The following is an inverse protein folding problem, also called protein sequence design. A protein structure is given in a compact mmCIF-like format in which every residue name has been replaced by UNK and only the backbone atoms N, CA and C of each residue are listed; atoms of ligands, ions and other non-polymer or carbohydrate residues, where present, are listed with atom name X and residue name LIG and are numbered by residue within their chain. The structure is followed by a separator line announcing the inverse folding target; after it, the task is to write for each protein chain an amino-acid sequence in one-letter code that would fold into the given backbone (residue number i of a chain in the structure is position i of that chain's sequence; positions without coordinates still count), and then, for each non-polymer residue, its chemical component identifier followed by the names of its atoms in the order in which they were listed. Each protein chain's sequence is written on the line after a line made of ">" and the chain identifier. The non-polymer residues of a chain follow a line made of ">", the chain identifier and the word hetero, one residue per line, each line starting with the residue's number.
data_IF_136753133876
#
_entry.id   IF_136753133876
#
_cell.length_a   1.000
_cell.length_b   1.000
_cell.length_c   1.000
_cell.angle_alpha   90.00
_cell.angle_beta   90.00
_cell.angle_gamma   90.00
#
_symmetry.space_group_name_H-M   'P 1'
#
loop_
_entity.id
_entity.type
_entity.pdbx_description
1 polymer ?
#
# COMPACT_ATOMS: atom_id res chain seq x y z
N UNK A 1 -25.37 1.71 93.02
CA UNK A 1 -26.75 1.42 92.62
C UNK A 1 -26.47 1.16 90.84
N UNK A 2 -26.69 -0.06 90.99
CA UNK A 2 -27.34 -0.80 89.86
C UNK A 2 -27.36 -0.37 88.42
N UNK A 3 -27.75 -1.74 87.58
CA UNK A 3 -28.23 -2.98 87.39
C UNK A 3 -27.71 -3.88 86.11
N UNK A 4 -27.61 -4.80 86.21
CA UNK A 4 -27.84 -5.73 85.25
C UNK A 4 -29.17 -6.09 84.58
N UNK A 5 -29.16 -6.45 83.93
CA UNK A 5 -29.64 -7.70 82.47
C UNK A 5 -29.92 -7.86 81.20
N UNK A 6 -30.31 -8.88 81.12
CA UNK A 6 -30.24 -9.88 79.93
C UNK A 6 -31.54 -10.44 79.90
N UNK A 7 -32.14 -11.24 78.73
CA UNK A 7 -33.14 -12.03 78.33
C UNK A 7 -33.92 -11.73 77.36
N UNK A 8 -34.26 -12.42 76.32
CA UNK A 8 -34.77 -13.55 76.10
C UNK A 8 -36.37 -13.57 75.44
N UNK A 9 -36.96 -14.19 74.20
CA UNK A 9 -37.94 -14.15 74.38
C UNK A 9 -38.02 -16.02 73.49
N UNK A 10 -39.41 -16.63 73.98
CA UNK A 10 -39.86 -18.22 73.73
C UNK A 10 -40.71 -18.34 73.28
N UNK A 11 -40.85 -19.23 71.96
CA UNK A 11 -41.93 -19.91 72.33
C UNK A 11 -43.25 -19.64 71.44
N UNK A 12 -44.19 -20.41 70.17
CA UNK A 12 -43.86 -22.12 70.14
C UNK A 12 -45.31 -21.89 69.00
N UNK A 13 -45.54 -23.01 67.95
CA UNK A 13 -46.45 -24.00 67.67
C UNK A 13 -46.44 -23.03 66.01
N UNK A 14 -46.62 -24.25 64.84
CA UNK A 14 -47.57 -25.66 65.26
C UNK A 14 -47.09 -26.71 63.80
N UNK A 15 -46.97 -27.66 64.25
CA UNK A 15 -46.38 -28.74 62.63
C UNK A 15 -47.91 -29.38 62.23
N UNK A 16 -48.19 -29.21 61.37
CA UNK A 16 -48.43 -29.93 60.15
C UNK A 16 -47.99 -29.83 58.93
N UNK A 17 -48.41 -31.93 59.10
CA UNK A 17 -48.12 -32.80 58.24
C UNK A 17 -48.48 -32.74 56.66
N UNK A 18 -47.94 -32.58 56.04
CA UNK A 18 -48.69 -32.91 54.35
C UNK A 18 -47.64 -33.79 53.53
N UNK A 19 -48.22 -34.78 53.06
CA UNK A 19 -47.54 -36.64 52.94
C UNK A 19 -46.67 -35.83 51.05
N UNK A 20 -45.42 -36.54 50.78
CA UNK A 20 -44.80 -36.68 49.80
C UNK A 20 -45.62 -37.36 48.78
N UNK A 21 -45.91 -36.57 47.36
CA UNK A 21 -45.77 -37.29 46.50
C UNK A 21 -44.28 -37.14 45.56
N UNK A 22 -43.51 -38.36 45.83
CA UNK A 22 -42.65 -38.85 44.64
C UNK A 22 -43.58 -38.26 43.48
N UNK A 23 -42.70 -37.26 42.56
CA UNK A 23 -42.90 -37.77 40.93
C UNK A 23 -41.64 -37.30 40.25
N UNK A 24 -41.26 -38.51 39.50
CA UNK A 24 -39.69 -38.37 39.16
C UNK A 24 -39.10 -37.27 38.25
N UNK A 25 -37.68 -37.02 38.64
CA UNK A 25 -37.23 -35.96 37.79
C UNK A 25 -36.91 -35.83 36.06
N UNK A 26 -37.90 -35.49 35.65
CA UNK A 26 -37.17 -35.25 34.09
C UNK A 26 -36.06 -34.56 34.15
N UNK A 27 -35.18 -34.88 32.72
CA UNK A 27 -34.67 -34.10 32.37
C UNK A 27 -34.09 -33.09 32.20
N UNK A 28 -32.71 -31.88 32.25
CA UNK A 28 -33.33 -30.43 32.54
C UNK A 28 -32.92 -29.89 31.15
N UNK A 29 -33.82 -28.98 31.04
CA UNK A 29 -34.25 -28.18 29.44
C UNK A 29 -33.07 -27.75 29.03
N UNK A 30 -32.90 -27.79 27.79
CA UNK A 30 -31.42 -27.57 27.26
C UNK A 30 -32.13 -25.85 26.35
N UNK A 31 -31.06 -25.11 26.77
CA UNK A 31 -31.36 -23.55 26.48
C UNK A 31 -31.86 -23.53 24.68
N UNK A 32 -32.75 -21.93 24.64
CA UNK A 32 -33.11 -22.23 23.19
C UNK A 32 -32.18 -22.02 21.81
N UNK A 33 -31.93 -22.69 20.92
CA UNK A 33 -31.17 -22.53 19.54
C UNK A 33 -31.76 -21.26 19.02
N UNK A 34 -30.58 -20.39 18.39
CA UNK A 34 -30.95 -19.08 17.94
C UNK A 34 -31.67 -19.48 16.73
N UNK A 35 -32.66 -18.59 15.97
CA UNK A 35 -33.32 -19.06 14.72
C UNK A 35 -32.45 -18.26 13.32
N UNK A 36 -32.49 -18.77 12.50
CA UNK A 36 -31.78 -18.70 11.53
C UNK A 36 -32.15 -17.13 10.81
N UNK A 37 -30.92 -16.52 10.53
CA UNK A 37 -31.58 -14.90 9.53
C UNK A 37 -31.84 -15.14 8.36
N UNK A 38 -32.76 -14.73 8.02
CA UNK A 38 -33.68 -14.16 7.10
C UNK A 38 -32.88 -13.48 6.11
N UNK A 39 -32.76 -13.74 5.11
CA UNK A 39 -32.04 -12.97 4.09
C UNK A 39 -33.14 -11.63 3.57
N UNK A 40 -32.34 -10.29 3.97
CA UNK A 40 -32.90 -8.94 3.16
C UNK A 40 -32.36 -8.54 1.65
N UNK A 41 -33.81 -8.24 1.16
CA UNK A 41 -33.86 -8.34 -0.77
C UNK A 41 -32.69 -7.23 -0.37
N UNK A 42 -31.49 -7.63 -1.77
CA UNK A 42 -30.92 -6.58 -2.82
C UNK A 42 -31.48 -5.51 -3.35
N UNK A 43 -30.95 -4.29 -2.45
CA UNK A 43 -31.34 -3.57 -3.11
C UNK A 43 -30.06 -2.84 -4.81
N UNK A 44 -30.93 -2.80 -5.66
CA UNK A 44 -30.02 -2.08 -6.97
C UNK A 44 -29.13 -1.27 -6.97
N UNK A 45 -27.51 -1.56 -7.23
CA UNK A 45 -27.26 -0.73 -7.42
C UNK A 45 -27.21 0.51 -8.72
N UNK A 46 -26.84 1.41 -9.04
CA UNK A 46 -27.11 2.45 -10.38
C UNK A 46 -25.62 2.03 -10.81
N UNK A 47 -25.43 1.97 -12.38
CA UNK A 47 -23.92 1.89 -12.73
C UNK A 47 -23.30 2.94 -13.02
N UNK A 48 -21.66 3.20 -13.00
CA UNK A 48 -21.19 3.59 -13.36
C UNK A 48 -20.33 4.76 -13.21
N UNK A 49 -19.21 4.81 -12.01
CA UNK A 49 -18.55 5.72 -12.00
C UNK A 49 -16.67 5.57 -11.73
N UNK A 50 -16.15 5.79 -12.65
CA UNK A 50 -14.74 5.60 -12.20
C UNK A 50 -14.01 5.03 -11.03
N UNK A 51 -13.10 3.91 -11.86
CA UNK A 51 -12.02 3.14 -11.43
C UNK A 51 -10.71 4.04 -10.95
N UNK A 52 -10.68 4.90 -10.08
CA UNK A 52 -9.66 5.74 -10.04
C UNK A 52 -9.42 6.48 -8.91
N UNK A 53 -9.99 5.91 -7.58
CA UNK A 53 -9.46 6.32 -6.23
C UNK A 53 -9.75 4.87 -5.13
N UNK A 54 -9.31 4.61 -4.38
CA UNK A 54 -9.59 4.13 -3.29
C UNK A 54 -10.62 4.84 -2.66
N UNK A 55 -12.31 3.51 -2.57
CA UNK A 55 -13.04 4.13 -1.88
C UNK A 55 -12.92 4.62 -0.73
N UNK A 56 -12.61 5.96 -0.39
CA UNK A 56 -12.73 6.17 0.89
C UNK A 56 -14.23 5.90 1.62
N UNK A 57 -13.48 5.58 2.75
CA UNK A 57 -14.09 4.53 3.58
C UNK A 57 -14.84 5.21 4.71
N UNK A 58 -14.24 6.18 5.11
CA UNK A 58 -14.64 7.30 6.45
C UNK A 58 -15.32 8.68 5.75
N UNK A 59 -15.82 8.51 6.87
CA UNK A 59 -16.62 10.50 6.42
C UNK A 59 -16.35 11.50 6.20
N UNK A 60 -15.42 11.84 6.99
CA UNK A 60 -13.71 12.55 6.72
C UNK A 60 -13.01 12.70 5.93
N UNK A 61 -12.93 11.37 4.74
CA UNK A 61 -12.38 11.05 3.34
C UNK A 61 -13.43 11.76 2.01
N UNK A 62 -15.03 11.68 2.92
CA UNK A 62 -16.13 11.50 1.69
C UNK A 62 -16.70 13.13 1.47
N UNK A 63 -16.44 14.03 2.65
CA UNK A 63 -17.12 14.91 2.38
C UNK A 63 -16.32 16.08 1.32
N UNK A 64 -17.09 16.89 0.75
CA UNK A 64 -16.71 18.52 0.47
C UNK A 64 -15.70 19.05 1.11
N UNK A 65 -14.75 19.76 0.92
CA UNK A 65 -14.57 20.52 1.97
C UNK A 65 -15.47 22.23 2.04
N UNK A 66 -15.45 22.37 3.19
CA UNK A 66 -16.23 23.56 3.58
C UNK A 66 -16.04 24.94 2.99
N UNK A 67 -15.91 25.89 3.49
CA UNK A 67 -16.04 27.25 3.03
C UNK A 67 -14.09 27.37 3.06
N UNK A 68 -13.87 27.85 2.05
CA UNK A 68 -12.45 28.42 2.16
C UNK A 68 -11.77 29.27 3.01
N UNK A 69 -12.80 30.25 3.46
CA UNK A 69 -12.04 31.09 4.65
C UNK A 69 -12.10 30.79 6.02
N UNK A 70 -12.85 29.59 6.15
CA UNK A 70 -12.93 29.13 7.58
C UNK A 70 -11.88 28.03 7.73
N UNK A 71 -11.20 27.25 6.41
CA UNK A 71 -10.51 26.33 5.91
C UNK A 71 -9.42 27.26 6.34
N UNK A 72 -8.97 28.76 5.83
CA UNK A 72 -8.30 28.75 6.00
C UNK A 72 -7.63 29.46 7.62
N UNK A 73 -8.62 30.25 7.94
CA UNK A 73 -8.76 30.19 9.28
C UNK A 73 -8.35 29.35 10.46
N UNK A 74 -8.74 28.06 9.89
CA UNK A 74 -8.53 26.66 10.90
C UNK A 74 -7.07 26.32 10.56
N UNK A 75 -6.57 26.45 9.32
CA UNK A 75 -5.21 26.41 9.37
C UNK A 75 -4.47 26.88 10.14
N UNK A 76 -4.36 28.41 10.26
CA UNK A 76 -3.62 29.20 11.00
C UNK A 76 -3.82 29.07 12.25
N UNK A 77 -5.23 28.47 12.85
CA UNK A 77 -5.35 28.70 13.92
C UNK A 77 -4.23 26.80 14.41
N UNK A 78 -4.44 25.94 13.84
CA UNK A 78 -3.66 24.46 13.60
C UNK A 78 -2.45 25.15 13.91
N UNK A 79 -1.55 25.75 12.88
CA UNK A 79 -0.33 26.16 12.85
C UNK A 79 -0.02 26.40 14.16
N UNK A 80 -0.61 27.43 15.02
CA UNK A 80 -0.25 28.46 15.94
C UNK A 80 -0.56 26.88 17.58
N UNK A 81 -1.42 26.57 17.46
CA UNK A 81 -1.99 25.70 18.73
C UNK A 81 -1.19 24.33 18.47
N UNK A 82 -1.72 23.74 17.32
CA UNK A 82 -1.81 22.09 16.89
C UNK A 82 -0.15 21.79 16.53
N UNK A 83 0.28 22.34 15.31
CA UNK A 83 1.01 21.83 14.40
C UNK A 83 2.54 20.84 15.62
N UNK A 84 3.22 22.02 16.94
CA UNK A 84 4.24 21.27 17.35
C UNK A 84 3.72 19.76 17.65
N UNK A 85 2.58 19.46 17.76
CA UNK A 85 2.43 18.06 18.02
C UNK A 85 2.39 17.05 17.48
N UNK A 86 1.44 17.41 16.00
CA UNK A 86 0.50 17.04 15.55
C UNK A 86 1.44 16.94 13.78
N UNK A 87 2.40 17.90 13.70
CA UNK A 87 3.15 18.13 13.03
C UNK A 87 2.59 19.33 11.70
N UNK A 88 3.29 19.49 11.11
CA UNK A 88 2.69 20.97 9.84
C UNK A 88 1.63 20.13 9.26
N UNK A 89 1.86 18.74 8.54
CA UNK A 89 1.11 17.61 7.56
C UNK A 89 0.39 16.90 8.21
N UNK A 90 -0.23 17.00 9.40
CA UNK A 90 -0.90 16.56 10.39
C UNK A 90 -0.54 14.72 10.88
N UNK A 91 0.97 14.55 10.47
CA UNK A 91 1.29 12.87 10.73
C UNK A 91 1.70 12.86 11.97
N UNK A 92 1.75 13.67 13.27
CA UNK A 92 2.41 13.84 14.43
C UNK A 92 3.94 14.69 14.26
N UNK A 93 4.20 15.39 14.72
CA UNK A 93 5.59 16.19 15.23
C UNK A 93 6.13 15.86 16.27
N UNK A 94 7.81 16.59 15.99
CA UNK A 94 8.53 16.45 17.27
C UNK A 94 8.05 15.65 18.50
N UNK A 95 7.48 16.45 19.21
CA UNK A 95 6.80 16.13 20.14
C UNK A 95 6.15 15.00 20.60
N UNK A 96 6.12 14.20 19.51
CA UNK A 96 5.03 12.82 19.68
C UNK A 96 3.61 12.96 19.91
N UNK A 97 2.89 13.80 19.06
CA UNK A 97 1.45 14.02 19.13
C UNK A 97 1.19 12.69 18.14
N UNK A 98 0.20 12.38 18.05
CA UNK A 98 -0.19 11.15 17.00
C UNK A 98 -0.56 11.86 15.63
N UNK A 99 -0.86 10.97 14.61
CA UNK A 99 -1.09 11.30 13.47
C UNK A 99 -2.37 11.32 12.93
N UNK A 100 -2.87 12.48 12.81
CA UNK A 100 -4.27 12.41 12.74
C UNK A 100 -5.23 12.31 11.84
N UNK A 101 -4.59 11.94 10.61
CA UNK A 101 -4.82 11.63 8.94
C UNK A 101 -5.17 9.82 9.60
N UNK A 102 -4.77 9.47 10.52
CA UNK A 102 -5.34 7.85 10.60
C UNK A 102 -5.57 7.52 12.08
N UNK A 103 -6.11 9.15 12.69
CA UNK A 103 -7.10 8.91 13.53
C UNK A 103 -8.40 8.20 13.66
N UNK A 104 -8.65 6.92 14.18
CA UNK A 104 -10.28 6.88 13.94
C UNK A 104 -11.33 7.83 14.23
N UNK A 105 -11.05 8.88 15.54
CA UNK A 105 -11.80 9.88 15.58
C UNK A 105 -11.86 11.16 14.22
N UNK A 106 -10.33 11.27 14.07
CA UNK A 106 -10.85 12.31 12.79
C UNK A 106 -11.52 11.99 12.09
N UNK A 107 -11.13 10.90 11.64
CA UNK A 107 -11.65 10.13 9.89
C UNK A 107 -13.57 9.55 10.38
N UNK A 108 -13.84 9.45 11.62
CA UNK A 108 -15.37 9.59 12.23
C UNK A 108 -15.86 10.57 12.43
N UNK A 109 -15.12 11.93 12.69
CA UNK A 109 -16.01 13.39 12.71
C UNK A 109 -16.58 14.12 11.58
N UNK A 110 -17.39 14.50 11.71
CA UNK A 110 -18.25 15.29 10.60
C UNK A 110 -17.71 16.50 10.57
N UNK A 111 -18.17 17.34 11.87
CA UNK A 111 -18.74 18.72 11.60
C UNK A 111 -17.62 19.46 13.26
N UNK A 112 -16.73 18.45 13.88
CA UNK A 112 -15.85 18.85 14.85
C UNK A 112 -16.35 18.18 15.87
N UNK A 113 -17.89 17.93 15.99
CA UNK A 113 -18.33 16.92 17.14
C UNK A 113 -17.80 15.64 18.30
N UNK A 114 -16.35 15.43 17.52
CA UNK A 114 -15.77 14.79 17.81
C UNK A 114 -14.46 15.33 18.84
N UNK A 115 -13.87 15.68 17.59
CA UNK A 115 -12.79 16.76 17.34
C UNK A 115 -13.02 17.76 19.08
N UNK A 116 -13.84 18.29 19.50
CA UNK A 116 -14.11 19.36 19.96
C UNK A 116 -13.78 19.31 21.93
N UNK A 117 -14.61 18.12 22.10
CA UNK A 117 -14.43 17.76 23.35
C UNK A 117 -12.62 16.94 23.82
N UNK A 118 -12.76 17.07 22.88
CA UNK A 118 -10.78 16.30 22.90
C UNK A 118 -10.02 17.37 22.76
N UNK A 119 -10.29 18.47 21.68
CA UNK A 119 -9.24 19.94 22.23
C UNK A 119 -9.78 20.64 23.36
N UNK A 120 -11.09 20.63 23.78
CA UNK A 120 -11.25 21.76 25.24
C UNK A 120 -10.56 20.78 26.66
N UNK A 121 -10.70 19.65 26.93
CA UNK A 121 -10.57 18.71 28.16
C UNK A 121 -9.25 17.78 28.03
N UNK A 122 -8.74 17.91 26.35
CA UNK A 122 -7.48 17.35 26.51
C UNK A 122 -7.73 15.76 27.00
N UNK A 123 -6.56 14.65 26.64
CA UNK A 123 -7.09 13.22 26.68
C UNK A 123 -5.39 12.53 27.39
N UNK A 124 -5.89 12.30 28.37
CA UNK A 124 -4.56 11.48 29.09
C UNK A 124 -4.66 9.95 29.48
N UNK A 125 -4.32 9.08 28.30
CA UNK A 125 -4.80 7.61 28.45
C UNK A 125 -3.24 6.82 28.62
N UNK A 126 -3.23 5.75 29.55
CA UNK A 126 -1.88 4.95 29.91
C UNK A 126 -1.62 4.45 28.65
N UNK A 127 -0.32 4.96 28.08
CA UNK A 127 0.78 4.08 26.99
C UNK A 127 0.51 5.11 25.72
N UNK A 128 -0.34 6.27 25.69
CA UNK A 128 -0.58 7.55 24.83
C UNK A 128 0.26 8.74 25.03
N UNK A 129 0.25 9.39 23.76
CA UNK A 129 0.78 11.12 23.92
C UNK A 129 -0.33 11.61 25.12
N UNK A 130 0.08 12.42 26.12
CA UNK A 130 -0.73 13.17 26.37
C UNK A 130 -1.09 14.52 25.58
N UNK A 131 -2.75 14.47 25.37
CA UNK A 131 -3.39 15.85 24.57
C UNK A 131 -3.23 16.59 25.82
N UNK A 132 -2.72 17.89 26.23
CA UNK A 132 -3.40 19.17 27.02
C UNK A 132 -4.40 19.57 26.67
N UNK A 133 -5.27 20.33 27.47
CA UNK A 133 -6.11 20.73 27.55
C UNK A 133 -6.18 22.23 26.32
N UNK A 134 -6.94 22.31 25.36
CA UNK A 134 -7.00 24.05 24.48
C UNK A 134 -8.26 24.65 25.13
N UNK A 135 -8.25 25.39 25.75
CA UNK A 135 -9.47 26.54 26.04
C UNK A 135 -9.73 27.11 24.98
N UNK A 136 -10.18 26.69 23.66
CA UNK A 136 -9.96 27.42 22.37
C UNK A 136 -11.44 27.38 22.25
N UNK A 137 -12.00 29.03 21.86
CA UNK A 137 -13.75 29.26 21.72
C UNK A 137 -14.58 27.55 20.66
N UNK A 138 -15.59 27.66 20.82
CA UNK A 138 -15.92 26.07 19.63
C UNK A 138 -15.56 26.18 18.52
N UNK A 139 -16.36 27.62 18.04
CA UNK A 139 -15.85 28.03 16.66
C UNK A 139 -14.60 27.61 16.35
N UNK A 140 -13.75 28.39 16.43
CA UNK A 140 -12.09 28.23 16.91
C UNK A 140 -11.82 26.58 16.33
N UNK A 141 -12.18 25.75 16.87
CA UNK A 141 -12.17 24.01 16.89
C UNK A 141 -12.68 23.83 16.26
N UNK A 142 -13.87 24.52 15.47
CA UNK A 142 -14.82 23.68 14.34
C UNK A 142 -13.73 24.20 13.34
N UNK A 143 -13.47 25.47 13.01
CA UNK A 143 -12.47 25.90 12.35
C UNK A 143 -11.15 25.05 12.13
N UNK A 144 -10.22 24.58 13.09
CA UNK A 144 -9.51 23.90 13.22
C UNK A 144 -9.93 22.74 12.41
N UNK A 145 -11.01 21.90 12.83
CA UNK A 145 -11.77 20.41 12.83
C UNK A 145 -11.58 20.46 10.79
N UNK A 146 -12.17 21.37 10.57
CA UNK A 146 -12.49 21.60 9.30
C UNK A 146 -11.57 22.28 8.10
N UNK A 147 -9.88 22.54 8.57
CA UNK A 147 -9.12 22.15 8.31
C UNK A 147 -8.61 20.94 8.55
N UNK A 148 -8.44 20.43 9.37
CA UNK A 148 -8.03 19.05 9.08
C UNK A 148 -8.69 17.72 8.32
N UNK A 149 -10.41 18.31 8.16
CA UNK A 149 -10.86 17.67 7.09
C UNK A 149 -10.66 17.72 5.73
N UNK A 150 -10.02 19.07 5.64
CA UNK A 150 -9.87 19.45 4.15
C UNK A 150 -8.34 18.52 3.38
N UNK A 151 -7.62 18.50 4.52
CA UNK A 151 -6.47 17.56 4.36
C UNK A 151 -6.57 15.85 4.00
N UNK A 152 -7.55 15.62 5.03
CA UNK A 152 -7.75 14.14 5.17
C UNK A 152 -8.87 14.00 3.84
N UNK A 153 -9.30 14.86 3.07
CA UNK A 153 -9.93 14.71 1.82
C UNK A 153 -9.17 14.68 0.62
N UNK A 154 -7.94 15.05 0.57
CA UNK A 154 -6.76 15.45 0.07
C UNK A 154 -5.76 14.37 -0.19
N UNK A 155 -5.78 13.74 1.29
CA UNK A 155 -4.72 12.90 1.83
C UNK A 155 -4.49 11.65 1.08
N UNK A 156 -3.20 11.16 0.64
CA UNK A 156 -3.39 9.74 -0.09
C UNK A 156 -3.86 8.69 0.63
N UNK A 157 -4.04 7.28 0.45
CA UNK A 157 -4.02 6.65 0.62
C UNK A 157 -3.23 6.51 2.21
N UNK A 158 -3.74 5.25 3.19
CA UNK A 158 -2.99 5.11 4.74
C UNK A 158 -2.55 6.65 5.54
N UNK A 159 -3.09 7.59 4.89
CA UNK A 159 -2.65 8.95 5.59
C UNK A 159 -1.66 9.65 5.15
N UNK A 160 -0.56 9.08 3.79
CA UNK A 160 0.31 9.43 3.35
C UNK A 160 -0.35 10.96 2.96
N UNK A 161 0.72 11.73 2.82
CA UNK A 161 0.64 12.89 3.04
C UNK A 161 -0.15 13.67 1.85
N UNK A 162 -0.41 14.75 1.54
CA UNK A 162 -1.42 15.30 0.52
C UNK A 162 -0.45 15.58 -0.33
N UNK A 163 -0.80 15.46 -2.22
CA UNK A 163 0.32 15.58 -2.80
C UNK A 163 0.74 17.21 -2.53
N UNK A 164 1.88 17.73 -2.15
CA UNK A 164 2.50 18.88 -2.42
C UNK A 164 2.20 19.25 -3.49
N UNK A 165 2.88 20.81 -3.92
CA UNK A 165 3.25 21.45 -4.98
C UNK A 165 4.37 20.33 -5.65
N UNK A 166 4.10 19.99 -6.51
CA UNK A 166 5.33 19.35 -7.79
C UNK A 166 6.32 20.02 -7.89
N UNK A 167 7.26 19.29 -7.25
CA UNK A 167 8.94 20.37 -7.18
C UNK A 167 9.53 19.25 -8.00
N UNK A 168 9.54 19.94 -9.36
CA UNK A 168 10.28 20.03 -10.60
C UNK A 168 11.93 19.44 -9.88
N UNK A 169 12.27 18.17 -9.81
CA UNK A 169 13.43 17.55 -9.52
C UNK A 169 14.02 17.38 -10.77
N UNK A 170 15.33 18.27 -10.47
CA UNK A 170 16.53 17.73 -12.27
C UNK A 170 17.48 16.63 -11.53
N UNK A 171 17.09 15.38 -12.28
CA UNK A 171 17.96 14.44 -12.12
C UNK A 171 19.01 14.69 -12.73
N UNK A 172 19.59 15.11 -13.73
CA UNK A 172 20.38 15.64 -14.49
C UNK A 172 21.58 15.66 -13.92
N UNK A 173 22.37 15.44 -13.17
CA UNK A 173 23.39 16.21 -12.28
C UNK A 173 24.67 16.16 -12.39
N UNK A 174 24.82 14.60 -13.26
CA UNK A 174 25.74 13.87 -13.78
C UNK A 174 26.83 14.64 -14.99
N UNK A 175 28.00 13.43 -14.81
CA UNK A 175 28.90 14.63 -16.02
C UNK A 175 28.41 13.14 -17.47
N UNK A 176 28.33 13.93 -18.50
CA UNK A 176 27.94 13.69 -19.80
C UNK A 176 28.88 12.67 -20.57
N UNK A 177 30.33 13.53 -20.25
CA UNK A 177 31.76 12.60 -21.03
C UNK A 177 31.93 11.40 -20.16
N UNK A 178 31.93 11.29 -18.12
CA UNK A 178 31.96 10.47 -17.71
C UNK A 178 31.26 9.09 -17.98
N UNK A 179 29.95 9.93 -18.48
CA UNK A 179 28.71 8.79 -18.92
C UNK A 179 29.03 7.88 -20.26
N UNK A 180 29.70 8.79 -21.07
CA UNK A 180 29.64 8.24 -21.93
C UNK A 180 30.73 7.10 -22.16
N UNK A 181 32.02 7.52 -21.27
CA UNK A 181 33.06 6.70 -21.39
C UNK A 181 32.32 5.30 -20.80
N UNK A 182 32.02 5.42 -19.49
CA UNK A 182 31.08 4.29 -19.35
C UNK A 182 30.17 3.50 -19.76
N UNK A 183 28.99 4.19 -20.53
CA UNK A 183 28.30 3.60 -22.03
C UNK A 183 29.35 3.05 -22.42
N UNK A 184 30.55 3.31 -23.41
CA UNK A 184 31.42 2.34 -24.09
C UNK A 184 32.32 1.11 -23.20
N UNK A 185 32.31 1.42 -22.15
CA UNK A 185 32.97 0.22 -21.57
C UNK A 185 31.98 -1.34 -20.95
N UNK A 186 30.85 -0.77 -20.62
CA UNK A 186 29.60 -1.22 -20.06
C UNK A 186 28.32 -1.80 -20.64
N UNK A 187 27.93 -0.85 -22.10
CA UNK A 187 26.71 -0.51 -22.56
C UNK A 187 26.81 -1.31 -24.04
N UNK A 188 28.23 -0.59 -24.40
CA UNK A 188 28.48 -0.61 -26.11
C UNK A 188 28.62 -2.05 -26.73
N UNK A 189 28.47 -3.15 -25.84
CA UNK A 189 28.61 -4.46 -26.59
C UNK A 189 26.93 -5.02 -26.95
N UNK A 190 26.53 -4.10 -26.53
CA UNK A 190 24.63 -4.68 -26.46
C UNK A 190 23.93 -3.52 -27.31
N UNK A 191 24.68 -2.19 -27.13
CA UNK A 191 23.76 -0.77 -27.66
C UNK A 191 24.63 -0.26 -28.32
N UNK A 192 24.41 0.60 -29.29
CA UNK A 192 25.11 1.37 -30.23
C UNK A 192 24.26 3.26 -29.86
N UNK A 193 25.46 3.67 -28.84
CA UNK A 193 24.63 5.55 -29.55
C UNK A 193 24.08 6.00 -30.73
N UNK A 194 24.55 4.98 -31.66
CA UNK A 194 24.41 5.60 -33.26
C UNK A 194 23.23 4.42 -33.92
N UNK A 195 22.68 3.67 -33.10
CA UNK A 195 21.84 2.79 -33.63
C UNK A 195 21.25 2.42 -33.30
N UNK A 196 20.89 1.66 -31.97
CA UNK A 196 18.67 1.47 -31.74
C UNK A 196 18.93 2.50 -30.33
N UNK A 197 20.05 3.21 -29.88
CA UNK A 197 19.55 4.18 -29.03
C UNK A 197 19.69 5.73 -29.65
N UNK A 198 19.99 5.88 -30.77
CA UNK A 198 19.94 7.37 -31.47
C UNK A 198 18.60 7.87 -31.41
N UNK A 199 18.54 9.00 -30.87
CA UNK A 199 17.29 9.61 -30.53
C UNK A 199 16.56 9.37 -29.54
N UNK A 200 17.16 8.62 -28.75
CA UNK A 200 16.37 7.75 -27.17
C UNK A 200 15.84 9.12 -26.54
N UNK A 201 16.19 10.23 -26.06
CA UNK A 201 16.04 11.31 -24.95
C UNK A 201 14.95 12.13 -25.97
N UNK A 202 14.98 11.75 -27.54
CA UNK A 202 13.54 12.38 -28.03
C UNK A 202 12.34 11.53 -28.34
N UNK A 203 12.99 9.98 -27.70
CA UNK A 203 11.57 9.10 -27.69
C UNK A 203 11.37 9.10 -26.13
N UNK A 204 12.06 9.03 -24.88
CA UNK A 204 11.93 9.64 -23.73
C UNK A 204 12.37 10.73 -23.29
N UNK A 205 11.77 11.45 -23.72
CA UNK A 205 11.85 13.31 -23.17
C UNK A 205 11.92 13.32 -21.58
N UNK A 206 11.01 12.67 -20.37
CA UNK A 206 11.51 12.47 -18.83
C UNK A 206 12.87 11.98 -19.09
N UNK A 207 13.53 12.84 -17.80
CA UNK A 207 15.01 12.28 -17.68
C UNK A 207 14.77 11.39 -16.66
N UNK A 208 13.86 11.13 -15.89
CA UNK A 208 13.54 10.30 -14.83
C UNK A 208 13.18 8.80 -15.38
N UNK A 209 12.21 9.16 -16.72
CA UNK A 209 12.11 7.79 -17.51
C UNK A 209 12.76 7.26 -17.78
N UNK A 210 13.84 8.28 -18.38
CA UNK A 210 15.01 7.60 -19.27
C UNK A 210 15.85 6.75 -18.40
N UNK A 211 15.98 7.37 -17.20
CA UNK A 211 17.19 6.79 -16.34
C UNK A 211 16.35 5.72 -15.51
N UNK A 212 15.22 5.18 -15.82
CA UNK A 212 14.44 4.39 -14.69
C UNK A 212 14.59 2.76 -16.00
N UNK A 213 14.21 3.24 -17.18
CA UNK A 213 14.57 2.50 -18.74
C UNK A 213 16.00 1.92 -18.52
N UNK A 214 16.82 2.68 -18.56
CA UNK A 214 18.64 2.09 -19.12
C UNK A 214 18.87 1.14 -17.45
N UNK A 215 18.08 2.08 -16.79
CA UNK A 215 18.66 1.45 -15.33
C UNK A 215 18.13 -0.17 -15.03
N UNK A 216 16.70 -0.60 -15.62
CA UNK A 216 16.21 -1.59 -15.55
C UNK A 216 16.25 -2.91 -16.44
N UNK A 217 16.77 -1.83 -17.52
CA UNK A 217 17.44 -2.39 -19.09
C UNK A 217 16.01 -2.64 -19.82
N UNK A 218 14.38 -2.55 -19.22
CA UNK A 218 13.20 -2.69 -20.02
C UNK A 218 13.10 -1.33 -20.99
N UNK A 219 13.08 -1.74 -22.27
CA UNK A 219 12.22 -0.87 -23.13
C UNK A 219 10.73 -0.52 -22.59
N UNK A 220 10.43 0.83 -23.00
CA UNK A 220 9.41 2.01 -22.45
C UNK A 220 8.30 1.00 -22.05
N UNK A 221 7.65 0.00 -20.56
CA UNK A 221 6.70 -0.35 -20.19
C UNK A 221 6.86 -1.11 -19.26
N UNK A 222 6.78 -0.55 -18.20
CA UNK A 222 7.24 -0.94 -16.63
C UNK A 222 5.77 -1.63 -16.04
N UNK A 223 5.47 -2.30 -16.38
CA UNK A 223 3.99 -2.90 -16.02
C UNK A 223 4.75 -4.13 -14.88
N UNK A 224 4.66 -3.51 -13.51
CA UNK A 224 5.15 -4.88 -12.36
C UNK A 224 4.15 -5.74 -13.19
N UNK A 225 4.42 -7.24 -13.50
CA UNK A 225 4.24 -8.29 -13.59
C UNK A 225 2.92 -8.58 -12.63
N UNK A 226 1.57 -8.23 -13.20
CA UNK A 226 0.09 -8.62 -12.89
C UNK A 226 0.20 -10.59 -13.06
N UNK A 227 -0.17 -11.46 -12.08
CA UNK A 227 -0.42 -12.63 -11.89
C UNK A 227 -1.86 -12.16 -12.41
N UNK A 228 -2.51 -12.28 -13.39
CA UNK A 228 -3.17 -12.53 -13.87
C UNK A 228 -3.83 -12.20 -15.28
N UNK A 229 -3.95 -12.99 -16.48
CA UNK A 229 -4.24 -13.25 -17.88
C UNK A 229 -5.70 -12.72 -17.73
N UNK A 230 -5.68 -11.42 -17.72
CA UNK A 230 -7.07 -10.94 -18.50
C UNK A 230 -7.10 -11.51 -20.14
N UNK A 231 -7.99 -12.45 -20.46
CA UNK A 231 -7.96 -13.31 -21.40
C UNK A 231 -9.22 -12.47 -22.13
N UNK A 232 -8.39 -11.76 -23.38
CA UNK A 232 -9.54 -10.97 -24.41
C UNK A 232 -8.85 -9.50 -24.94
N UNK A 233 -7.67 -8.91 -24.34
CA UNK A 233 -6.65 -8.07 -25.23
C UNK A 233 -5.66 -8.65 -26.21
N UNK A 234 -6.33 -8.43 -27.66
CA UNK A 234 -5.26 -8.63 -28.63
C UNK A 234 -4.28 -8.22 -28.34
N UNK A 235 -3.01 -8.41 -28.63
CA UNK A 235 -1.41 -8.11 -28.28
C UNK A 235 -1.44 -6.32 -29.41
N UNK A 236 -1.67 -5.65 -28.90
CA UNK A 236 -1.19 -4.76 -29.84
C UNK A 236 0.74 -4.45 -29.79
N UNK A 237 0.93 -4.79 -31.53
CA UNK A 237 2.04 -4.80 -32.06
C UNK A 237 2.67 -3.46 -31.03
N UNK A 238 4.21 -4.53 -31.25
CA UNK A 238 5.12 -3.64 -30.40
C UNK A 238 5.81 -3.27 -29.03
N UNK A 239 5.17 -4.87 -27.92
CA UNK A 239 6.47 -4.67 -26.85
C UNK A 239 7.94 -5.87 -27.72
N UNK A 240 8.83 -5.38 -28.62
CA UNK A 240 9.53 -6.32 -28.91
C UNK A 240 10.91 -7.26 -27.96
N UNK A 241 10.00 -7.03 -26.86
CA UNK A 241 11.13 -7.48 -25.77
C UNK A 241 11.51 -9.06 -26.25
N UNK A 242 12.74 -8.29 -26.80
CA UNK A 242 13.34 -10.25 -27.34
C UNK A 242 13.52 -11.33 -26.46
N UNK A 243 12.42 -12.28 -26.83
CA UNK A 243 12.61 -13.79 -25.90
C UNK A 243 13.59 -13.73 -25.13
N UNK A 244 13.51 -14.72 -24.03
CA UNK A 244 14.71 -14.95 -23.02
C UNK A 244 14.42 -16.66 -23.77
N UNK A 245 16.05 -17.10 -24.85
CA UNK A 245 15.67 -18.59 -25.05
C UNK A 245 16.80 -19.20 -24.19
N UNK A 246 16.62 -20.37 -24.75
CA UNK A 246 17.05 -21.76 -23.68
C UNK A 246 17.55 -23.02 -24.83
N UNK A 247 18.24 -23.34 -24.80
CA UNK A 247 19.36 -24.37 -25.52
C UNK A 247 18.96 -25.43 -24.59
N UNK A 248 18.56 -26.73 -24.95
CA UNK A 248 18.87 -28.00 -23.91
C UNK A 248 19.09 -29.03 -24.91
N UNK A 249 20.28 -29.49 -23.68
CA UNK A 249 21.20 -30.78 -24.72
C UNK A 249 20.32 -31.87 -23.45
N UNK A 250 20.04 -32.28 -23.87
CA UNK A 250 19.81 -34.69 -23.30
C UNK A 250 20.67 -34.84 -23.10
N UNK A 251 20.74 -36.44 -22.41
CA UNK A 251 21.73 -37.55 -22.02
C UNK A 251 21.98 -38.14 -22.97
N UNK A 252 20.90 -38.30 -24.10
CA UNK A 252 21.16 -39.04 -25.64
C UNK A 252 21.86 -37.68 -26.97
N UNK A 253 22.37 -36.79 -25.82
CA UNK A 253 23.25 -36.06 -27.47
C UNK A 253 22.16 -34.66 -27.91
N UNK A 254 20.48 -35.10 -28.04
CA UNK A 254 20.16 -34.48 -28.43
C UNK A 254 19.92 -33.00 -28.52
N UNK A 255 19.81 -31.57 -28.71
CA UNK A 255 19.81 -30.22 -28.93
C UNK A 255 18.30 -29.79 -29.39
N UNK A 256 17.79 -29.13 -28.56
CA UNK A 256 16.66 -28.66 -28.35
C UNK A 256 16.87 -27.25 -28.04
N UNK A 257 15.94 -26.39 -28.81
CA UNK A 257 16.16 -24.73 -28.95
C UNK A 257 14.82 -24.23 -28.89
N UNK A 258 14.28 -22.93 -27.92
CA UNK A 258 13.10 -22.75 -28.27
C UNK A 258 13.39 -21.05 -26.94
N UNK A 259 11.89 -20.70 -26.90
CA UNK A 259 11.95 -19.73 -25.93
C UNK A 259 11.14 -20.41 -24.71
N UNK A 260 11.88 -20.00 -23.84
CA UNK A 260 11.86 -20.22 -22.64
C UNK A 260 10.74 -19.88 -22.04
N UNK A 261 9.88 -20.58 -21.42
CA UNK A 261 8.41 -20.97 -21.06
C UNK A 261 9.01 -20.69 -19.53
N UNK A 262 9.75 -21.83 -18.96
CA UNK A 262 9.90 -22.13 -17.49
C UNK A 262 11.24 -22.85 -17.47
N UNK A 263 11.54 -22.31 -16.15
CA UNK A 263 12.59 -23.68 -15.27
C UNK A 263 12.32 -23.11 -13.97
N UNK A 264 12.91 -24.15 -13.39
CA UNK A 264 12.99 -24.84 -12.02
C UNK A 264 14.15 -25.97 -11.90
N UNK A 265 14.26 -26.32 -10.19
CA UNK A 265 15.61 -27.49 -10.10
C UNK A 265 14.75 -28.77 -10.71
N UNK A 266 13.24 -29.06 -11.00
CA UNK A 266 12.69 -30.19 -11.44
C UNK A 266 12.54 -30.03 -12.78
N UNK A 267 12.41 -29.45 -13.68
CA UNK A 267 11.98 -28.93 -15.18
C UNK A 267 12.48 -27.96 -15.96
N UNK A 268 12.76 -27.96 -17.02
CA UNK A 268 12.84 -26.85 -18.11
C UNK A 268 11.91 -27.02 -19.09
N UNK A 269 11.25 -25.94 -19.56
CA UNK A 269 10.04 -26.01 -20.60
C UNK A 269 10.09 -24.68 -21.52
N UNK A 270 10.27 -25.34 -22.80
CA UNK A 270 10.51 -24.45 -23.87
C UNK A 270 9.27 -24.46 -24.81
N UNK A 271 9.09 -23.51 -25.60
CA UNK A 271 8.70 -23.36 -26.88
C UNK A 271 9.76 -23.42 -27.89
N UNK A 272 9.35 -24.73 -28.74
CA UNK A 272 9.95 -25.00 -29.89
C UNK A 272 9.66 -23.88 -31.29
N UNK A 273 10.69 -24.03 -32.26
CA UNK A 273 10.23 -22.84 -33.60
C UNK A 273 8.73 -23.82 -34.38
N UNK A 274 8.64 -24.87 -34.18
CA UNK A 274 7.37 -25.58 -34.70
C UNK A 274 6.71 -25.02 -33.44
N UNK A 275 6.34 -24.38 -32.65
CA UNK A 275 5.24 -23.83 -31.56
C UNK A 275 4.83 -25.00 -30.36
N UNK A 276 5.33 -26.56 -30.96
CA UNK A 276 5.54 -27.15 -29.98
C UNK A 276 6.29 -26.69 -28.56
N UNK A 277 5.34 -26.97 -27.42
CA UNK A 277 6.10 -27.31 -25.98
C UNK A 277 6.84 -28.70 -25.73
N UNK A 278 7.79 -28.58 -25.47
CA UNK A 278 8.62 -29.45 -24.62
C UNK A 278 9.16 -29.34 -23.47
N UNK A 279 8.67 -30.31 -22.25
CA UNK A 279 9.26 -30.60 -21.05
C UNK A 279 10.39 -31.45 -21.09
N UNK A 280 11.19 -30.92 -20.32
CA UNK A 280 12.35 -31.86 -19.96
C UNK A 280 12.62 -32.12 -17.97
N UNK A 281 12.43 -32.83 -17.85
CA UNK A 281 12.46 -33.82 -16.18
C UNK A 281 14.01 -32.98 -16.13
N UNK A 282 14.71 -31.91 -15.17
CA UNK A 282 16.11 -32.04 -14.72
C UNK A 282 16.33 -32.89 -13.31
N UNK A 283 17.89 -33.43 -13.60
CA UNK A 283 17.84 -34.72 -12.64
C UNK A 283 19.76 -34.21 -12.50
N UNK A 284 20.09 -32.97 -11.65
CA UNK A 284 21.30 -32.74 -11.28
C UNK A 284 21.42 -31.73 -12.67
N UNK A 285 22.60 -32.20 -13.48
CA UNK A 285 23.20 -31.42 -14.26
C UNK A 285 22.47 -31.83 -15.80
N UNK A 286 22.00 -32.45 -15.55
CA UNK A 286 20.84 -33.24 -16.62
C UNK A 286 19.79 -33.15 -16.97
N UNK A 287 19.19 -32.66 -18.40
CA UNK A 287 19.58 -32.31 -19.49
C UNK A 287 20.75 -30.69 -19.25
N UNK A 288 21.71 -30.65 -19.93
CA UNK A 288 22.69 -29.33 -20.11
C UNK A 288 21.76 -28.08 -20.57
N UNK A 289 21.68 -27.43 -19.41
CA UNK A 289 20.89 -25.85 -20.00
C UNK A 289 21.39 -24.74 -20.13
N UNK A 290 21.36 -24.23 -21.59
CA UNK A 290 21.58 -22.87 -21.46
C UNK A 290 20.80 -21.84 -22.16
N UNK A 291 20.63 -20.90 -21.06
CA UNK A 291 19.76 -19.74 -21.15
C UNK A 291 20.70 -18.33 -21.78
N UNK A 292 20.32 -17.72 -22.97
CA UNK A 292 20.25 -16.62 -23.45
C UNK A 292 19.11 -15.47 -22.89
N UNK A 293 19.58 -14.63 -21.92
CA UNK A 293 18.53 -13.62 -21.71
C UNK A 293 19.21 -12.30 -21.82
N UNK A 294 18.37 -11.64 -23.03
CA UNK A 294 19.03 -10.12 -23.39
C UNK A 294 19.21 -8.94 -21.99
N UNK A 295 18.37 -9.53 -20.89
CA UNK A 295 18.13 -8.48 -19.65
C UNK A 295 19.58 -9.18 -18.74
N UNK A 296 20.34 -9.86 -19.02
CA UNK A 296 21.36 -10.43 -18.25
C UNK A 296 22.41 -9.52 -17.81
N UNK A 297 22.66 -9.02 -18.83
CA UNK A 297 23.74 -7.46 -18.40
C UNK A 297 23.44 -6.49 -17.39
N UNK A 298 21.67 -5.76 -17.67
CA UNK A 298 20.83 -5.20 -16.94
C UNK A 298 21.38 -5.85 -15.31
N UNK A 299 20.99 -7.17 -15.21
CA UNK A 299 20.22 -8.08 -14.44
C UNK A 299 21.88 -7.38 -13.42
N UNK A 300 22.97 -7.91 -14.03
CA UNK A 300 24.47 -8.09 -13.73
C UNK A 300 24.88 -6.68 -12.97
N UNK A 301 24.46 -5.56 -13.75
CA UNK A 301 24.75 -4.29 -13.33
C UNK A 301 23.98 -3.56 -11.54
N UNK A 302 23.23 -4.64 -11.69
CA UNK A 302 22.62 -3.74 -10.55
C UNK A 302 23.19 -3.55 -8.80
N UNK A 303 24.58 -4.86 -9.21
CA UNK A 303 25.40 -4.92 -8.07
C UNK A 303 26.47 -4.32 -8.23
N UNK A 304 26.65 -3.72 -9.42
CA UNK A 304 28.01 -2.75 -10.17
C UNK A 304 28.14 -1.57 -9.92
N UNK A 305 27.04 -0.79 -10.20
CA UNK A 305 26.91 0.44 -10.76
C UNK A 305 26.56 1.27 -9.17
N UNK A 306 27.61 2.26 -9.28
CA UNK A 306 27.11 3.48 -8.07
C UNK A 306 26.31 4.65 -8.19
N UNK A 307 25.65 5.31 -7.57
CA UNK A 307 24.71 6.45 -7.89
C UNK A 307 25.24 7.34 -8.91
N UNK A 308 26.75 7.68 -8.70
CA UNK A 308 27.68 8.74 -9.75
C UNK A 308 27.82 7.91 -11.43
N UNK A 309 27.75 6.58 -11.07
CA UNK A 309 27.88 6.10 -12.51
C UNK A 309 26.26 6.47 -12.71
N UNK A 310 25.03 5.88 -12.19
CA UNK A 310 23.39 6.22 -13.24
C UNK A 310 23.55 8.17 -13.18
N UNK A 311 23.81 8.75 -12.61
CA UNK A 311 23.97 10.10 -13.29
C UNK A 311 24.53 10.03 -14.51
N UNK A 312 25.73 9.64 -14.55
CA UNK A 312 26.86 10.26 -15.61
C UNK A 312 26.17 9.81 -16.84
N UNK A 313 26.04 8.54 -16.65
CA UNK A 313 25.20 7.95 -17.58
C UNK A 313 23.92 8.61 -18.39
N UNK A 314 23.00 8.54 -17.19
CA UNK A 314 21.63 9.33 -17.45
C UNK A 314 22.34 10.61 -18.07
N UNK A 315 22.93 11.48 -17.79
CA UNK A 315 23.66 12.99 -18.16
C UNK A 315 24.40 12.69 -19.70
N UNK A 316 24.96 11.54 -20.10
CA UNK A 316 24.99 11.16 -21.07
C UNK A 316 23.42 10.96 -22.60
N UNK A 317 22.78 9.91 -21.85
CA UNK A 317 22.02 9.22 -22.77
C UNK A 317 20.92 10.71 -23.23
N UNK A 318 20.50 11.93 -21.98
CA UNK A 318 19.79 12.85 -22.54
C UNK A 318 20.80 13.48 -23.64
N UNK A 319 21.73 13.91 -23.94
CA UNK A 319 22.42 14.30 -25.36
C UNK A 319 22.13 13.65 -26.71
N UNK A 320 21.60 12.15 -26.43
CA UNK A 320 21.49 11.20 -27.54
C UNK A 320 19.99 11.84 -27.90
N UNK A 321 19.90 12.89 -29.45
CA UNK A 321 18.79 13.28 -29.72
C UNK A 321 18.28 12.79 -31.17
#
# INVERSE_FOLDING_TARGET
>A
MRSRFSLAAAAAALLISVGARLTAQGPPAQPPTPAPAGQAPATAQPPGGGRGRGQATFPAQQRAPGDPAVIQRGKTLYEINCRLCHGADLRGGDMGGVNLLRSPLVLNDEDGELILPVVQTGRQNPGMPVMPPFPLPPDDVKAIAEYIHSVVATARPQGAPPAGAEVALNIVVGDAKAGAAYFASKCASCHSATGDLQGIASRVSEPMQLQNLWVAGIGGGGGRGGRGTAAGAAPTEASSRRPVTVAVTTADGQRVQGRLDRIDDFIVTLTSADGLQRTFRRVGDVPKVEITDPLDGHKKLFVQYTDKDIHDVTAYLVTLK
#
